data_IF_795789788639
#
_entry.id   IF_795789788639
#
_cell.length_a   1.000
_cell.length_b   1.000
_cell.length_c   1.000
_cell.angle_alpha   90.00
_cell.angle_beta   90.00
_cell.angle_gamma   90.00
#
_symmetry.space_group_name_H-M   'P 1'
#
loop_
_entity.id
_entity.type
_entity.pdbx_description
1 polymer ?
#
# COMPACT_ATOMS: atom_id res chain seq x y z
N UNK A 1 -3.80 14.86 -6.76
CA UNK A 1 -4.08 14.50 -7.91
C UNK A 1 -5.30 14.53 -8.86
N UNK A 2 -5.64 14.40 -10.11
CA UNK A 2 -6.94 14.73 -10.58
C UNK A 2 -8.06 13.79 -10.64
N UNK A 3 -7.51 12.43 -10.18
CA UNK A 3 -8.67 11.46 -9.91
C UNK A 3 -8.70 11.57 -8.58
N UNK A 4 -8.10 11.80 -7.57
CA UNK A 4 -8.59 12.19 -6.06
C UNK A 4 -10.13 13.07 -6.33
N UNK A 5 -9.45 14.64 -6.63
CA UNK A 5 -10.53 15.24 -6.79
C UNK A 5 -12.21 15.55 -7.61
N UNK A 6 -12.37 13.56 -8.61
CA UNK A 6 -13.19 13.14 -9.02
C UNK A 6 -13.82 12.48 -8.00
N UNK A 7 -12.99 11.97 -6.76
CA UNK A 7 -13.86 11.31 -5.90
C UNK A 7 -14.87 11.38 -5.13
N UNK A 8 -15.93 10.85 -5.29
CA UNK A 8 -16.90 11.77 -4.20
C UNK A 8 -18.12 10.54 -3.90
N UNK A 9 -19.28 10.19 -2.95
CA UNK A 9 -20.48 8.77 -2.78
C UNK A 9 -19.56 8.04 -3.33
N UNK A 10 -19.04 7.50 -2.91
CA UNK A 10 -17.65 5.88 -3.41
C UNK A 10 -18.12 5.99 -5.00
N UNK A 11 -17.92 6.61 -5.36
CA UNK A 11 -18.02 6.90 -7.45
C UNK A 11 -16.82 5.78 -7.82
N UNK A 12 -15.55 5.48 -7.16
CA UNK A 12 -14.62 5.16 -7.76
C UNK A 12 -13.82 4.61 -6.51
N UNK A 13 -12.64 3.92 -7.04
CA UNK A 13 -11.89 3.44 -6.30
C UNK A 13 -10.76 3.83 -7.16
N UNK A 14 -9.33 4.09 -5.72
CA UNK A 14 -8.21 4.70 -6.67
C UNK A 14 -7.03 4.26 -5.49
N UNK A 15 -6.92 3.31 -6.55
CA UNK A 15 -5.02 2.30 -5.44
C UNK A 15 -3.71 2.73 -5.87
N UNK A 16 -3.09 2.06 -5.39
CA UNK A 16 -1.64 2.40 -5.74
C UNK A 16 -0.78 1.31 -5.28
N UNK A 17 -0.88 0.35 -5.39
CA UNK A 17 -0.60 -1.18 -4.86
C UNK A 17 1.45 -1.15 -5.41
N UNK A 18 1.54 -1.43 -3.73
CA UNK A 18 3.09 -1.62 -3.67
C UNK A 18 3.69 -2.87 -4.44
N UNK A 19 3.22 -3.97 -3.67
CA UNK A 19 3.39 -4.93 -3.74
C UNK A 19 2.71 -6.46 -4.89
N UNK A 20 3.46 -7.02 -5.65
CA UNK A 20 2.74 -8.20 -6.27
C UNK A 20 1.41 -8.52 -5.91
N UNK A 21 1.48 -9.01 -4.63
CA UNK A 21 0.36 -9.55 -3.83
C UNK A 21 -0.78 -8.62 -3.73
N UNK A 22 -0.83 -7.37 -3.54
CA UNK A 22 -1.61 -6.25 -3.45
C UNK A 22 -1.82 -6.35 -4.90
N UNK A 23 -1.40 -6.08 -6.28
CA UNK A 23 -1.66 -6.14 -7.14
C UNK A 23 -2.86 -7.13 -7.76
N UNK A 24 -2.43 -8.53 -7.05
CA UNK A 24 -3.23 -9.64 -7.47
C UNK A 24 -4.77 -9.40 -6.77
N UNK A 25 -4.54 -9.06 -6.07
CA UNK A 25 -5.59 -9.13 -4.68
C UNK A 25 -6.64 -8.20 -5.23
N UNK A 26 -6.25 -7.33 -5.47
CA UNK A 26 -6.67 -5.89 -6.24
C UNK A 26 -7.61 -6.42 -7.61
N UNK A 27 -7.08 -6.95 -8.23
CA UNK A 27 -7.63 -7.26 -9.42
C UNK A 27 -8.55 -8.41 -9.75
N UNK A 28 -8.62 -9.76 -8.87
CA UNK A 28 -9.47 -10.25 -7.86
C UNK A 28 -10.35 -9.50 -7.59
N UNK A 29 -10.62 -8.77 -6.30
CA UNK A 29 -11.42 -8.38 -5.71
C UNK A 29 -12.40 -7.27 -7.04
N UNK A 30 -11.50 -6.59 -8.09
CA UNK A 30 -12.44 -5.49 -8.98
C UNK A 30 -13.25 -6.92 -10.04
N UNK A 31 -12.64 -7.97 -10.06
CA UNK A 31 -13.52 -9.21 -10.89
C UNK A 31 -15.23 -9.58 -9.67
N UNK A 32 -14.61 -10.16 -8.99
CA UNK A 32 -15.45 -10.42 -8.11
C UNK A 32 -16.57 -9.50 -7.33
N UNK A 33 -16.32 -8.25 -7.43
CA UNK A 33 -17.40 -7.40 -6.43
C UNK A 33 -18.73 -7.05 -7.19
N UNK A 34 -19.40 -7.86 -6.52
CA UNK A 34 -20.71 -7.08 -7.25
C UNK A 34 -21.10 -5.96 -7.42
N UNK A 35 -20.54 -4.93 -6.74
CA UNK A 35 -20.60 -3.74 -7.34
C UNK A 35 -19.62 -3.12 -8.16
N UNK A 36 -20.16 -2.86 -9.39
CA UNK A 36 -19.14 -2.24 -10.76
C UNK A 36 -18.66 -0.88 -10.50
N UNK A 37 -17.98 -1.02 -9.30
CA UNK A 37 -17.11 0.25 -9.59
C UNK A 37 -16.10 0.83 -10.52
N UNK A 38 -15.83 1.94 -11.11
CA UNK A 38 -14.21 2.17 -11.76
C UNK A 38 -13.44 1.83 -11.19
N UNK A 39 -11.55 0.77 -11.49
CA UNK A 39 -10.91 1.17 -10.73
C UNK A 39 -10.02 1.88 -11.10
N UNK A 40 -9.06 2.83 -10.75
CA UNK A 40 -8.22 3.48 -11.36
C UNK A 40 -6.49 3.44 -10.39
N UNK A 41 -6.07 2.81 -11.21
CA UNK A 41 -4.91 2.20 -10.75
C UNK A 41 -3.43 3.15 -11.06
N UNK A 42 -2.77 3.87 -10.14
CA UNK A 42 -1.43 4.00 -10.30
C UNK A 42 -0.63 2.94 -10.29
N UNK A 43 -0.80 2.24 -11.51
CA UNK A 43 0.29 1.23 -12.12
C UNK A 43 1.85 1.27 -11.45
N UNK A 44 2.54 0.33 -11.04
CA UNK A 44 3.72 0.24 -10.85
C UNK A 44 4.47 0.55 -12.16
N UNK A 45 5.68 1.14 -12.85
CA UNK A 45 6.59 1.14 -14.13
C UNK A 45 7.28 -0.26 -13.92
N UNK A 46 7.96 -0.51 -15.04
CA UNK A 46 8.57 -1.56 -15.52
C UNK A 46 9.84 -1.73 -14.11
N UNK A 47 10.77 -1.13 -13.83
CA UNK A 47 11.35 -0.63 -13.10
C UNK A 47 11.15 -0.72 -11.75
N UNK A 48 9.85 -1.05 -11.52
CA UNK A 48 9.17 -1.71 -9.74
C UNK A 48 8.86 -2.64 -10.16
N UNK A 49 9.42 -4.04 -11.46
CA UNK A 49 9.07 -5.32 -11.69
C UNK A 49 10.17 -5.76 -11.71
N UNK A 50 11.44 -5.12 -11.37
CA UNK A 50 13.23 -5.47 -11.08
C UNK A 50 13.40 -5.22 -10.02
N UNK A 51 12.68 -4.67 -9.29
CA UNK A 51 12.77 -4.81 -7.84
C UNK A 51 12.53 -5.46 -6.78
N UNK A 52 13.65 -6.45 -5.91
CA UNK A 52 12.83 -7.57 -5.67
C UNK A 52 12.09 -7.55 -4.38
N UNK A 53 12.32 -5.87 -3.51
CA UNK A 53 11.50 -5.77 -2.24
C UNK A 53 9.55 -5.36 -2.75
N UNK A 54 9.72 -5.55 -4.39
CA UNK A 54 7.91 -5.49 -4.83
C UNK A 54 7.46 -6.85 -4.38
N UNK A 55 8.57 -7.78 -4.65
CA UNK A 55 7.61 -9.05 -5.40
C UNK A 55 7.35 -9.84 -4.37
N UNK A 56 6.40 -11.10 -4.15
CA UNK A 56 5.60 -11.50 -2.97
C UNK A 56 5.77 -12.68 -3.30
N UNK A 57 5.69 -13.88 -2.09
CA UNK A 57 6.13 -15.33 -2.04
C UNK A 57 4.29 -16.04 -2.34
N UNK A 58 4.35 -16.83 -3.16
CA UNK A 58 3.42 -17.36 -3.95
C UNK A 58 2.09 -17.59 -2.55
N UNK A 59 2.32 -17.67 -1.42
CA UNK A 59 1.77 -18.39 -0.32
C UNK A 59 0.74 -17.00 -0.37
N UNK A 60 1.55 -15.20 -0.13
CA UNK A 60 0.35 -14.45 -0.01
C UNK A 60 -0.47 -14.43 -1.28
N UNK A 61 -0.50 -14.90 -2.40
CA UNK A 61 -1.63 -15.00 -3.83
C UNK A 61 -2.34 -16.38 -3.15
N UNK A 62 -2.24 -16.82 -2.36
CA UNK A 62 -3.54 -17.68 -1.91
C UNK A 62 -4.28 -18.01 -0.46
N UNK A 63 -3.19 -16.94 0.11
CA UNK A 63 -3.61 -16.55 1.36
C UNK A 63 -4.00 -15.29 1.52
N UNK A 64 -4.95 -14.74 2.42
CA UNK A 64 -5.27 -13.31 2.95
C UNK A 64 -5.88 -12.49 1.35
N UNK A 65 -5.97 -11.00 1.36
CA UNK A 65 -6.92 -10.42 0.26
C UNK A 65 -5.93 -9.31 0.22
N UNK A 66 -6.65 -8.33 0.15
CA UNK A 66 -6.13 -7.01 -0.77
C UNK A 66 -6.73 -6.16 0.91
N UNK A 67 -5.23 -5.53 1.14
CA UNK A 67 -5.32 -4.48 2.22
C UNK A 67 -5.05 -3.26 1.72
N UNK A 68 -5.92 -2.24 2.46
CA UNK A 68 -6.39 -0.54 2.40
C UNK A 68 -4.81 -0.03 2.60
N UNK A 69 -4.74 -0.49 3.28
CA UNK A 69 -3.40 -0.16 4.60
C UNK A 69 -2.67 -0.91 5.14
N UNK A 70 -1.14 -1.13 4.93
CA UNK A 70 -0.14 -2.20 5.14
C UNK A 70 0.80 -1.88 6.46
N UNK A 71 0.63 -2.25 7.14
CA UNK A 71 1.31 -2.00 8.72
C UNK A 71 3.03 -2.19 8.66
N UNK A 72 3.89 -1.31 9.50
CA UNK A 72 4.92 -1.89 9.75
C UNK A 72 5.70 -2.93 10.73
N UNK A 73 5.75 -3.99 9.90
CA UNK A 73 6.07 -5.00 11.02
C UNK A 73 7.33 -5.22 11.55
N UNK A 74 8.55 -3.78 11.03
CA UNK A 74 9.88 -3.74 11.31
C UNK A 74 10.58 -3.12 12.21
N UNK A 75 9.41 -2.15 13.15
CA UNK A 75 9.34 -1.86 14.17
C UNK A 75 8.58 -1.69 15.39
N UNK A 76 8.91 -1.71 16.56
CA UNK A 76 8.18 -2.17 17.84
C UNK A 76 7.69 -1.10 18.22
N UNK A 77 6.07 -1.29 18.24
CA UNK A 77 5.20 -0.01 18.41
C UNK A 77 5.34 1.12 19.71
N UNK A 78 6.05 0.51 20.70
CA UNK A 78 6.89 1.70 21.75
C UNK A 78 8.21 2.23 21.91
N UNK A 79 8.73 1.93 20.43
CA UNK A 79 9.92 2.36 20.27
C UNK A 79 9.41 3.53 18.66
N UNK A 80 8.21 3.68 18.75
CA UNK A 80 8.34 4.29 17.42
C UNK A 80 7.85 5.77 18.02
N UNK A 81 9.66 6.86 16.99
CA UNK A 81 8.53 8.16 17.98
C UNK A 81 8.14 9.46 16.86
N UNK A 82 8.11 8.37 15.15
CA UNK A 82 7.44 9.16 14.35
C UNK A 82 6.85 7.96 12.90
N UNK A 83 5.61 8.76 12.57
CA UNK A 83 4.75 7.94 11.75
C UNK A 83 4.81 8.34 10.53
N UNK A 84 5.53 7.75 8.80
CA UNK A 84 5.13 8.17 8.22
C UNK A 84 4.36 7.44 6.90
N UNK A 85 3.71 8.61 6.76
CA UNK A 85 2.23 7.89 5.78
C UNK A 85 3.02 7.42 4.39
N UNK A 86 2.77 6.88 3.13
CA UNK A 86 3.55 6.72 1.96
C UNK A 86 2.78 5.80 1.23
N UNK A 87 3.30 5.57 -0.31
CA UNK A 87 2.08 5.32 -1.53
C UNK A 87 2.76 4.43 -2.37
N UNK A 88 2.65 3.38 -2.69
CA UNK A 88 3.33 2.39 -3.89
C UNK A 88 4.45 2.68 -3.92
N UNK A 89 5.44 3.02 -4.85
CA UNK A 89 7.03 2.86 -4.86
C UNK A 89 7.82 3.64 -4.02
N UNK A 90 7.25 4.95 -3.71
CA UNK A 90 8.38 5.67 -2.54
C UNK A 90 8.49 4.47 -1.11
N UNK A 91 8.01 3.72 -0.85
CA UNK A 91 7.84 3.31 0.19
C UNK A 91 9.42 2.51 0.09
N UNK A 92 9.51 1.57 -0.78
CA UNK A 92 10.33 1.00 -1.34
C UNK A 92 12.07 1.79 -0.89
N UNK A 93 12.04 2.98 -1.55
CA UNK A 93 13.05 4.13 -1.48
C UNK A 93 13.04 4.34 0.07
N UNK A 94 12.09 4.63 0.49
CA UNK A 94 12.03 4.91 2.35
C UNK A 94 12.56 4.01 2.97
N UNK A 95 12.19 2.99 2.76
CA UNK A 95 12.28 1.61 3.73
C UNK A 95 14.16 1.21 3.61
N UNK A 96 14.74 1.56 2.09
CA UNK A 96 16.23 1.27 2.22
C UNK A 96 16.90 2.74 2.81
N UNK A 97 16.33 3.96 2.57
CA UNK A 97 16.64 5.21 3.44
C UNK A 97 16.71 4.84 4.99
N UNK A 98 15.91 4.64 5.25
CA UNK A 98 15.37 4.11 7.06
C UNK A 98 16.09 3.18 7.25
N UNK A 99 16.53 1.64 6.75
CA UNK A 99 17.66 0.75 7.03
C UNK A 99 19.12 1.54 7.53
N UNK A 100 19.16 2.39 6.08
CA UNK A 100 20.53 3.27 6.27
C UNK A 100 20.99 4.07 7.75
N UNK A 101 19.85 4.15 8.38
CA UNK A 101 20.33 5.21 9.67
C UNK A 101 19.92 4.66 10.61
N UNK A 102 20.90 4.32 11.68
CA UNK A 102 20.53 3.08 12.85
C UNK A 102 19.53 4.19 13.68
N UNK A 103 19.17 5.03 13.84
CA UNK A 103 18.30 5.68 14.44
C UNK A 103 16.98 5.66 14.10
N UNK A 104 16.80 5.77 12.58
CA UNK A 104 15.53 5.58 11.60
C UNK A 104 14.80 4.85 12.12
N UNK A 105 15.98 3.30 11.80
CA UNK A 105 15.56 2.05 11.78
C UNK A 105 14.94 1.55 12.92
N UNK A 106 14.67 2.35 14.00
CA UNK A 106 14.07 1.63 15.21
C UNK A 106 13.36 2.67 15.69
N UNK A 107 13.03 4.22 15.18
CA UNK A 107 12.12 4.59 15.53
C UNK A 107 10.86 5.62 14.71
N UNK A 108 10.74 5.02 13.43
CA UNK A 108 10.44 5.85 12.43
C UNK A 108 9.75 4.48 11.54
N UNK A 109 8.00 4.38 11.82
CA UNK A 109 7.44 3.53 11.17
C UNK A 109 6.64 4.11 9.87
N UNK A 110 6.97 3.20 8.93
CA UNK A 110 6.74 2.99 7.71
C UNK A 110 5.31 2.56 6.81
N UNK A 111 3.71 3.58 7.11
CA UNK A 111 2.88 2.81 7.02
C UNK A 111 2.58 2.94 5.60
N UNK A 112 2.06 2.25 4.84
CA UNK A 112 1.96 2.17 3.33
C UNK A 112 -0.06 2.50 2.89
N UNK A 113 -0.59 2.99 2.54
CA UNK A 113 -1.77 3.59 2.20
C UNK A 113 -1.64 2.87 0.55
N UNK A 114 -2.44 1.54 0.34
CA UNK A 114 -2.66 0.85 -0.77
C UNK A 114 -3.29 1.42 -1.39
N UNK A 115 -5.04 2.09 -0.52
CA UNK A 115 -5.84 2.42 -1.67
C UNK A 115 -6.03 3.66 -1.20
N UNK A 116 -5.70 4.70 -1.80
CA UNK A 116 -6.60 6.31 -1.55
C UNK A 116 -7.70 6.58 -1.45
N UNK A 117 -8.49 5.62 -2.31
CA UNK A 117 -10.30 5.81 -2.39
C UNK A 117 -10.81 4.91 -2.26
N UNK A 118 -11.69 4.36 -1.71
CA UNK A 118 -12.13 4.97 -0.63
C UNK A 118 -10.81 5.18 0.52
N UNK A 119 -10.81 6.50 1.55
CA UNK A 119 -9.26 6.51 2.36
C UNK A 119 -9.91 5.58 3.90
N UNK A 120 -8.28 4.71 3.72
CA UNK A 120 -8.74 3.47 5.16
C UNK A 120 -8.60 4.38 6.29
N UNK A 121 -9.80 5.04 6.70
CA UNK A 121 -9.98 5.71 8.04
C UNK A 121 -10.22 4.94 9.40
N UNK A 122 -10.60 3.72 8.68
CA UNK A 122 -10.87 3.02 10.53
C UNK A 122 -9.65 2.18 10.49
N UNK A 123 -8.82 1.76 9.36
CA UNK A 123 -7.57 1.38 9.83
C UNK A 123 -6.38 2.23 9.67
N UNK A 124 -6.45 2.91 9.34
CA UNK A 124 -5.32 4.06 9.75
C UNK A 124 -5.55 4.10 11.42
N UNK A 125 -7.02 4.25 12.07
CA UNK A 125 -7.22 4.47 13.38
C UNK A 125 -7.59 3.84 14.35
N UNK A 126 -7.40 2.41 13.53
CA UNK A 126 -7.17 0.97 14.94
C UNK A 126 -5.65 0.97 15.04
#
# INVERSE_FOLDING_TARGET
SRFLQLCGAGNLRVAYPSTAAQWFHLLRRQALDPVRQPLIVMSPKAVMQQDADSHSPVQALLQGGFEPLLDDRGVAADAVERVVLCSGKLHHELARARAADPQAASRVALLRIEQLYPFPAAELAA
#
